data_IF_708548882988
#
_entry.id   IF_708548882988
#
_cell.length_a   1.000
_cell.length_b   1.000
_cell.length_c   1.000
_cell.angle_alpha   90.00
_cell.angle_beta   90.00
_cell.angle_gamma   90.00
#
_symmetry.space_group_name_H-M   'P 1'
#
loop_
_entity.id
_entity.type
_entity.pdbx_description
1 polymer ?
#
# COMPACT_ATOMS: atom_id res chain seq x y z
N UNK A 1 -20.20 -15.92 -17.20
CA UNK A 1 -19.46 -15.15 -16.53
C UNK A 1 -18.00 -15.69 -16.03
N UNK A 2 -17.04 -15.11 -16.09
CA UNK A 2 -15.66 -15.76 -15.73
C UNK A 2 -15.59 -15.35 -14.40
N UNK A 3 -15.90 -16.78 -12.95
CA UNK A 3 -15.21 -16.11 -11.83
C UNK A 3 -13.65 -16.01 -11.92
N UNK A 4 -13.68 -14.45 -11.82
CA UNK A 4 -12.42 -13.92 -11.55
C UNK A 4 -11.76 -14.59 -10.29
N UNK A 5 -11.12 -15.17 -10.34
CA UNK A 5 -10.30 -16.03 -9.16
C UNK A 5 -9.58 -14.71 -8.41
N UNK A 6 -10.24 -14.37 -7.80
CA UNK A 6 -9.75 -13.29 -6.61
C UNK A 6 -8.92 -13.84 -6.35
N UNK A 7 -7.45 -13.41 -6.62
CA UNK A 7 -6.14 -14.19 -6.20
C UNK A 7 -6.08 -13.18 -4.98
N UNK A 8 -5.75 -14.44 -3.91
CA UNK A 8 -5.75 -14.21 -2.55
C UNK A 8 -5.00 -13.79 -2.10
N UNK A 9 -4.59 -12.82 -2.32
CA UNK A 9 -3.42 -11.79 -1.57
C UNK A 9 -3.55 -12.23 -0.08
N UNK A 10 -2.63 -13.39 0.24
CA UNK A 10 -2.80 -14.06 1.32
C UNK A 10 -2.38 -13.43 2.25
N UNK A 11 -1.21 -12.76 2.41
CA UNK A 11 0.01 -11.15 3.26
C UNK A 11 0.57 -10.86 2.31
N UNK A 12 0.30 -9.27 2.03
CA UNK A 12 0.71 -7.83 1.98
C UNK A 12 1.61 -6.98 2.77
N UNK A 13 2.11 -6.00 2.45
CA UNK A 13 2.38 -4.83 3.05
C UNK A 13 1.35 -3.72 2.25
N UNK A 14 0.54 -3.01 3.01
CA UNK A 14 -0.84 -2.69 2.82
C UNK A 14 0.46 -0.73 2.82
N UNK A 15 0.64 0.12 1.83
CA UNK A 15 0.84 0.51 1.59
C UNK A 15 -0.81 2.11 1.08
N UNK A 16 -1.56 2.52 2.32
CA UNK A 16 -2.17 3.15 1.80
C UNK A 16 -1.36 4.59 1.91
N UNK A 17 -1.74 5.27 0.71
CA UNK A 17 -1.27 6.89 0.89
C UNK A 17 -2.34 7.90 0.46
N UNK A 18 -2.36 8.99 0.86
CA UNK A 18 -2.90 10.40 0.92
C UNK A 18 -2.06 11.36 0.83
N UNK A 19 -1.74 11.67 -0.81
CA UNK A 19 -0.24 13.04 -1.06
C UNK A 19 1.05 12.29 -0.16
N UNK A 20 1.15 13.21 0.78
CA UNK A 20 2.72 13.01 1.46
C UNK A 20 2.44 12.25 2.90
N UNK A 21 1.10 11.41 3.30
CA UNK A 21 1.06 11.12 4.26
C UNK A 21 0.59 9.32 3.71
N UNK A 22 1.20 8.68 4.97
CA UNK A 22 1.07 7.04 4.61
C UNK A 22 0.23 6.54 6.17
N UNK A 23 -0.54 5.51 5.49
CA UNK A 23 -1.56 5.01 6.46
C UNK A 23 -0.74 3.99 7.30
N UNK A 24 -0.55 4.25 8.57
CA UNK A 24 0.06 3.36 9.38
C UNK A 24 -0.64 3.01 10.81
N UNK A 25 -0.56 1.28 10.58
CA UNK A 25 -1.54 0.55 11.90
C UNK A 25 -0.26 0.32 12.55
N UNK A 26 -0.68 1.32 14.07
CA UNK A 26 -0.10 1.24 15.45
C UNK A 26 1.28 1.75 15.18
N UNK A 27 1.46 2.78 13.79
CA UNK A 27 3.07 3.30 13.94
C UNK A 27 4.07 2.56 13.08
N UNK A 28 3.03 1.39 12.01
CA UNK A 28 3.90 0.34 11.21
C UNK A 28 3.04 0.36 9.65
N UNK A 29 3.68 -0.12 9.15
CA UNK A 29 2.87 -0.37 7.49
C UNK A 29 2.20 -1.72 7.96
N UNK A 30 0.80 -1.41 7.33
CA UNK A 30 0.02 -2.91 7.90
C UNK A 30 -0.02 -4.27 6.99
N UNK A 31 0.31 -5.26 7.66
CA UNK A 31 1.38 -6.27 7.33
C UNK A 31 -0.22 -7.75 7.07
N UNK A 32 -0.98 -8.19 6.00
CA UNK A 32 -1.98 -8.87 6.50
C UNK A 32 -2.79 -9.22 4.93
N UNK A 33 -3.95 -9.55 5.48
CA UNK A 33 -4.91 -9.69 4.02
C UNK A 33 -5.76 -8.45 3.83
N UNK A 34 -6.11 -8.36 2.46
CA UNK A 34 -6.78 -7.16 2.31
C UNK A 34 -8.18 -6.93 3.23
N UNK A 35 -8.26 -8.12 3.34
CA UNK A 35 -9.91 -8.46 4.13
C UNK A 35 -9.83 -8.27 5.69
N UNK A 36 -8.56 -8.23 6.13
CA UNK A 36 -8.12 -8.04 7.63
C UNK A 36 -8.38 -6.45 7.72
N UNK A 37 -8.18 -5.77 6.64
CA UNK A 37 -7.82 -4.20 6.48
C UNK A 37 -9.82 -3.70 6.12
N UNK A 38 -10.07 -4.32 5.62
CA UNK A 38 -11.38 -3.69 4.89
C UNK A 38 -11.08 -2.72 3.30
N UNK A 39 -9.77 -3.39 3.16
CA UNK A 39 -9.05 -2.58 1.73
C UNK A 39 -9.43 -3.60 0.28
N UNK A 40 -9.42 -2.77 -0.67
CA UNK A 40 -9.91 -3.27 -2.17
C UNK A 40 -8.94 -3.68 -2.38
N UNK A 41 -7.93 -4.55 -2.60
CA UNK A 41 -7.40 -5.44 -3.10
C UNK A 41 -7.41 -5.65 -4.65
N UNK A 42 -8.11 -5.07 -5.10
CA UNK A 42 -8.29 -4.88 -6.62
C UNK A 42 -7.90 -3.64 -7.14
N UNK A 43 -7.84 -2.49 -6.14
CA UNK A 43 -7.85 -1.36 -6.80
C UNK A 43 -6.22 -1.23 -6.53
N UNK A 44 -5.32 -2.06 -5.79
CA UNK A 44 -4.19 -2.10 -5.18
C UNK A 44 -3.07 -2.68 -6.12
N UNK A 45 -2.01 -1.67 -6.67
CA UNK A 45 -1.32 -1.81 -7.32
C UNK A 45 0.30 -2.11 -6.65
N UNK A 46 0.53 -3.27 -6.79
CA UNK A 46 1.82 -4.14 -6.43
C UNK A 46 3.28 -3.31 -6.77
N UNK A 47 4.05 -2.30 -6.22
CA UNK A 47 4.61 -1.67 -5.93
C UNK A 47 5.86 -2.32 -5.89
N UNK A 48 6.09 -3.40 -5.21
CA UNK A 48 7.38 -4.09 -5.14
C UNK A 48 7.39 -5.46 -4.19
N UNK A 49 8.12 -5.69 -3.41
CA UNK A 49 8.40 -6.67 -2.53
C UNK A 49 9.29 -6.29 -1.25
N UNK A 50 8.99 -6.47 0.07
CA UNK A 50 9.38 -6.51 0.94
C UNK A 50 9.23 -7.76 1.87
N UNK A 51 10.74 -8.30 2.41
CA UNK A 51 10.76 -9.27 2.98
C UNK A 51 10.04 -10.75 2.90
N UNK A 52 10.23 -10.96 1.30
CA UNK A 52 9.04 -11.67 0.79
C UNK A 52 7.83 -11.95 0.25
N UNK A 53 7.42 -10.66 1.22
CA UNK A 53 6.13 -10.23 0.67
C UNK A 53 5.45 -9.26 -0.54
N UNK A 54 4.66 -9.23 -0.93
CA UNK A 54 4.19 -8.40 -1.70
C UNK A 54 4.01 -7.12 -1.35
N UNK A 55 4.02 -5.95 -1.60
CA UNK A 55 4.13 -4.51 -1.07
C UNK A 55 2.85 -3.90 -2.17
N UNK A 56 1.71 -4.27 -1.32
CA UNK A 56 0.48 -3.44 -1.98
C UNK A 56 0.30 -1.81 -1.92
N UNK A 57 0.20 -0.84 -2.86
CA UNK A 57 -0.22 0.51 -2.85
C UNK A 57 -1.40 0.72 -3.23
N UNK A 58 -1.96 1.83 -2.32
CA UNK A 58 -3.41 2.34 -2.23
C UNK A 58 -3.26 3.65 -2.26
N UNK A 59 -3.96 4.05 -2.90
CA UNK A 59 -4.66 6.32 -2.79
C UNK A 59 -5.54 6.06 -1.43
N UNK A 60 -5.25 6.78 -0.36
CA UNK A 60 -6.71 6.90 0.31
C UNK A 60 -8.00 7.60 -0.03
N UNK A 61 -7.62 8.17 -1.22
CA UNK A 61 -8.56 9.37 -2.04
C UNK A 61 -9.32 8.16 -2.95
N UNK A 62 -9.49 6.94 -3.02
CA UNK A 62 -10.05 5.88 -3.72
C UNK A 62 -10.59 5.01 -2.62
N UNK A 63 -10.22 5.50 -1.92
CA UNK A 63 -10.95 4.31 -0.42
C UNK A 63 -12.45 5.18 0.63
N UNK A 64 -12.94 4.61 0.29
CA UNK A 64 -14.45 5.37 1.95
C UNK A 64 -13.61 4.55 3.05
N UNK A 65 -13.50 6.06 3.87
CA UNK A 65 -13.12 5.80 5.30
C UNK A 65 -12.45 6.85 6.15
N UNK A 66 -12.33 7.44 7.36
CA UNK A 66 -11.42 7.56 8.21
C UNK A 66 -10.60 7.10 8.38
N UNK A 67 -9.16 7.15 7.73
CA UNK A 67 -7.95 6.71 8.44
C UNK A 67 -6.53 7.38 9.18
N UNK A 68 -6.05 7.16 10.38
CA UNK A 68 -4.99 8.17 10.66
C UNK A 68 -3.93 8.18 9.79
N UNK A 69 -3.76 9.04 9.37
CA UNK A 69 -2.83 9.57 8.39
C UNK A 69 -1.24 9.91 9.04
N UNK A 70 -0.45 9.38 8.63
CA UNK A 70 0.95 9.73 9.54
C UNK A 70 1.67 10.24 8.41
N UNK A 71 2.22 11.40 8.82
CA UNK A 71 3.73 12.12 7.98
C UNK A 71 4.76 10.64 8.15
N UNK A 72 4.83 10.56 6.78
CA UNK A 72 5.96 9.42 6.46
C UNK A 72 7.02 9.58 6.92
N UNK A 73 7.53 10.84 7.18
CA UNK A 73 8.97 11.25 8.20
C UNK A 73 9.23 10.76 9.57
N UNK A 74 8.33 10.18 10.41
CA UNK A 74 8.82 9.17 11.41
C UNK A 74 8.76 7.72 11.60
N UNK A 75 8.07 7.32 10.11
CA UNK A 75 8.02 6.14 9.84
C UNK A 75 9.34 5.22 9.48
N UNK A 76 10.42 4.44 9.67
CA UNK A 76 11.41 4.16 9.27
C UNK A 76 11.37 2.99 8.11
N UNK A 77 9.94 2.38 8.02
CA UNK A 77 9.47 1.54 6.78
C UNK A 77 8.71 2.89 5.76
N UNK A 78 8.24 3.01 6.22
CA UNK A 78 7.66 4.29 4.88
C UNK A 78 9.18 5.18 4.23
N UNK A 79 9.89 5.77 4.91
CA UNK A 79 11.70 5.51 4.08
C UNK A 79 11.98 4.94 2.74
N UNK A 80 11.84 3.89 3.43
CA UNK A 80 12.55 2.51 2.91
C UNK A 80 11.26 1.97 1.54
N UNK A 81 9.91 2.75 1.21
CA UNK A 81 8.94 2.15 0.16
C UNK A 81 9.18 3.82 -0.30
N UNK A 82 8.80 4.72 -0.11
CA UNK A 82 9.46 5.78 -0.74
C UNK A 82 10.32 5.61 -1.83
N UNK A 83 11.55 5.02 -1.47
CA UNK A 83 12.52 4.67 -1.96
C UNK A 83 11.98 3.86 -3.62
N UNK A 84 11.12 3.05 -2.97
CA UNK A 84 10.35 1.69 -4.49
C UNK A 84 9.87 2.92 -5.38
N UNK A 85 8.98 3.87 -4.80
CA UNK A 85 8.25 4.58 -5.70
C UNK A 85 8.98 5.34 -6.15
N UNK A 86 10.23 6.36 -5.73
CA UNK A 86 10.47 7.57 -6.06
C UNK A 86 11.70 6.96 -8.11
N UNK A 87 11.41 5.20 -7.73
CA UNK A 87 12.11 5.11 -9.11
C UNK A 87 10.81 4.41 -10.21
N UNK A 88 9.77 4.44 -9.57
CA UNK A 88 8.20 4.59 -10.37
C UNK A 88 7.89 5.84 -11.39
N UNK A 89 8.26 7.12 -10.18
CA UNK A 89 7.75 8.07 -10.82
C UNK A 89 8.69 8.72 -12.08
N UNK A 90 10.41 8.38 -11.54
CA UNK A 90 11.07 8.26 -13.19
C UNK A 90 11.01 7.85 -14.21
N UNK A 91 10.34 6.91 -14.06
CA UNK A 91 9.27 6.32 -15.62
C UNK A 91 8.06 6.66 -15.88
N UNK A 92 7.62 7.56 -15.89
CA UNK A 92 6.03 8.19 -16.19
C UNK A 92 6.59 9.40 -16.78
N UNK A 93 8.29 10.24 -16.60
CA UNK A 93 8.27 11.64 -16.64
C UNK A 93 9.02 11.27 -18.37
N UNK A 94 9.01 10.79 -19.12
CA UNK A 94 9.47 10.77 -20.27
C UNK A 94 8.02 10.73 -21.76
#
# INVERSE_FOLDING_TARGET
>A
MLKKSKATIRQAYWCVVSGNELWLADGEVPFGSAEQFSLPAEQAIQVGEFEGHPVMWLNDADLDGERELTCCANCFTCQKLCFINSRKRFNMAT
#
